data_IF_913822954923
#
_entry.id   IF_913822954923
#
_cell.length_a   1.000
_cell.length_b   1.000
_cell.length_c   1.000
_cell.angle_alpha   90.00
_cell.angle_beta   90.00
_cell.angle_gamma   90.00
#
_symmetry.space_group_name_H-M   'P 1'
#
loop_
_entity.id
_entity.type
_entity.pdbx_description
1 polymer ?
#
# COMPACT_ATOMS: atom_id res chain seq x y z
N UNK A 1 20.64 25.03 -10.64
CA UNK A 1 19.87 25.99 -9.48
C UNK A 1 19.49 24.77 -8.19
N UNK A 2 18.81 23.87 -9.29
CA UNK A 2 18.72 22.43 -7.98
C UNK A 2 19.79 21.79 -7.14
N UNK A 3 20.46 21.78 -7.73
CA UNK A 3 21.91 20.67 -7.07
C UNK A 3 22.67 21.81 -6.00
N UNK A 4 22.38 23.07 -6.60
CA UNK A 4 22.94 23.89 -5.28
C UNK A 4 22.15 24.16 -3.55
N UNK A 5 20.62 23.69 -4.65
CA UNK A 5 19.55 23.73 -3.39
C UNK A 5 20.01 22.65 -2.78
N UNK A 6 20.43 21.28 -3.20
CA UNK A 6 20.64 20.07 -2.50
C UNK A 6 21.68 20.20 -1.70
N UNK A 7 22.78 20.55 -2.43
CA UNK A 7 24.12 20.45 -1.19
C UNK A 7 23.68 21.79 -0.37
N UNK A 8 23.56 22.45 -0.51
CA UNK A 8 22.92 23.00 1.03
C UNK A 8 22.33 22.11 1.55
N UNK A 9 21.43 21.62 1.01
CA UNK A 9 20.38 20.45 2.80
C UNK A 9 21.36 19.78 3.17
N UNK A 10 22.37 19.23 2.26
CA UNK A 10 23.49 17.76 2.78
C UNK A 10 24.26 18.99 3.84
N UNK A 11 24.72 19.84 3.59
CA UNK A 11 25.96 21.20 4.22
C UNK A 11 24.81 21.62 6.15
N UNK A 12 23.48 21.62 5.80
CA UNK A 12 22.80 21.84 6.55
C UNK A 12 22.78 20.54 7.70
N UNK A 13 22.23 19.66 7.19
CA UNK A 13 22.28 17.97 7.69
C UNK A 13 23.44 17.95 8.42
N UNK A 14 24.68 18.13 8.07
CA UNK A 14 26.06 17.62 8.36
C UNK A 14 26.30 18.77 9.66
N UNK A 15 26.15 19.49 9.70
CA UNK A 15 25.93 20.72 10.83
C UNK A 15 25.03 19.78 11.85
N UNK A 16 23.97 19.71 11.62
CA UNK A 16 22.96 18.93 12.95
C UNK A 16 23.38 17.98 13.34
N UNK A 17 23.84 16.80 12.17
CA UNK A 17 24.63 15.45 12.58
C UNK A 17 25.80 15.77 13.63
N UNK A 18 26.84 16.63 13.64
CA UNK A 18 27.63 16.62 14.71
C UNK A 18 27.09 18.06 15.68
N UNK A 19 26.57 18.45 15.76
CA UNK A 19 26.03 19.21 17.29
C UNK A 19 25.01 17.96 17.53
N UNK A 20 24.24 17.06 17.17
CA UNK A 20 23.21 16.03 17.76
C UNK A 20 24.44 14.60 18.30
N UNK A 21 25.47 14.41 17.49
CA UNK A 21 26.83 13.19 18.46
C UNK A 21 27.27 14.07 19.71
N UNK A 22 27.63 15.36 19.41
CA UNK A 22 28.05 16.18 20.75
C UNK A 22 27.06 15.68 21.88
N UNK A 23 25.77 15.71 21.33
CA UNK A 23 24.65 15.96 22.36
C UNK A 23 24.23 14.54 23.25
N UNK A 24 24.46 13.39 22.40
CA UNK A 24 24.28 11.99 22.65
C UNK A 24 25.22 11.81 23.56
N UNK A 25 26.61 12.06 24.06
CA UNK A 25 27.54 12.00 25.03
C UNK A 25 27.47 12.26 26.34
N UNK A 26 25.99 13.39 26.29
CA UNK A 26 25.89 14.38 27.39
C UNK A 26 24.52 13.89 27.86
N UNK A 27 23.61 13.19 27.23
CA UNK A 27 22.18 12.91 27.53
C UNK A 27 22.33 11.22 28.79
N UNK A 28 21.52 11.43 29.23
CA UNK A 28 20.55 9.70 30.19
C UNK A 28 20.25 8.75 29.06
N UNK A 29 19.72 7.84 29.62
CA UNK A 29 19.50 6.75 29.04
C UNK A 29 18.20 6.78 27.92
N UNK A 30 17.15 7.52 28.64
CA UNK A 30 15.60 7.65 27.92
C UNK A 30 15.27 8.97 26.83
N UNK A 31 16.65 10.04 27.01
CA UNK A 31 16.86 10.93 26.29
C UNK A 31 17.48 10.26 24.68
N UNK A 32 18.70 9.60 25.43
CA UNK A 32 18.89 9.08 23.93
C UNK A 32 17.88 8.07 22.78
N UNK A 33 17.11 7.39 23.58
CA UNK A 33 16.29 6.97 21.96
C UNK A 33 15.78 8.00 21.39
N UNK A 34 14.92 9.10 21.71
CA UNK A 34 13.89 9.90 21.28
C UNK A 34 15.45 10.86 20.31
N UNK A 35 16.36 10.96 21.09
CA UNK A 35 17.47 11.70 19.80
C UNK A 35 17.90 10.59 18.87
N UNK A 36 18.46 9.03 19.05
CA UNK A 36 18.27 8.02 17.72
C UNK A 36 17.50 7.98 16.78
N UNK A 37 16.14 8.25 17.02
CA UNK A 37 14.67 8.58 16.20
C UNK A 37 14.57 9.64 15.51
N UNK A 38 15.21 11.18 15.95
CA UNK A 38 15.87 12.43 15.38
C UNK A 38 16.59 11.87 14.45
N UNK A 39 18.01 11.03 14.66
CA UNK A 39 19.21 11.25 13.98
C UNK A 39 19.20 10.21 12.96
N UNK A 40 17.78 9.20 13.50
CA UNK A 40 17.91 8.20 12.29
C UNK A 40 16.70 9.18 11.07
N UNK A 41 15.73 10.27 11.32
CA UNK A 41 14.81 10.92 10.81
C UNK A 41 15.82 11.83 9.76
N UNK A 42 17.10 12.41 10.40
CA UNK A 42 17.72 13.44 9.70
C UNK A 42 18.58 12.37 8.50
N UNK A 43 19.01 11.21 8.82
CA UNK A 43 19.82 10.17 8.17
C UNK A 43 19.01 9.79 6.78
N UNK A 44 17.97 9.87 7.24
CA UNK A 44 16.86 9.39 5.90
C UNK A 44 16.55 10.80 5.24
N UNK A 45 16.67 11.59 5.91
CA UNK A 45 17.07 13.08 4.61
C UNK A 45 17.94 13.04 4.13
N UNK A 46 19.17 13.13 4.68
CA UNK A 46 20.23 12.71 3.51
C UNK A 46 20.60 11.95 2.73
N UNK A 47 19.78 10.64 2.81
CA UNK A 47 20.20 9.31 2.15
C UNK A 47 19.01 9.83 0.84
N UNK A 48 18.11 10.44 0.87
CA UNK A 48 16.82 11.31 0.00
C UNK A 48 17.29 12.46 -1.10
N UNK A 49 18.43 13.57 0.27
CA UNK A 49 19.02 14.48 -0.54
C UNK A 49 20.16 13.69 -1.46
N UNK A 50 20.94 13.16 -1.42
CA UNK A 50 22.05 12.30 -2.31
C UNK A 50 21.48 11.64 -3.35
N UNK A 51 20.87 11.05 -3.15
CA UNK A 51 19.58 10.30 -4.20
C UNK A 51 19.25 10.96 -4.78
N UNK A 52 18.71 12.48 -4.60
CA UNK A 52 17.41 13.53 -5.72
C UNK A 52 19.32 13.76 -6.34
N UNK A 53 20.29 14.32 -6.02
CA UNK A 53 20.88 14.59 -6.82
C UNK A 53 22.11 13.79 -7.69
N UNK A 54 21.93 12.73 -7.42
CA UNK A 54 22.45 11.61 -8.52
C UNK A 54 21.26 11.69 -9.79
N UNK A 55 19.73 11.59 -8.86
CA UNK A 55 18.66 11.72 -10.18
C UNK A 55 18.85 12.63 -10.79
N UNK A 56 19.62 13.80 -10.84
CA UNK A 56 19.95 15.03 -11.47
C UNK A 56 20.49 14.50 -12.98
N UNK A 57 21.39 13.72 -13.04
CA UNK A 57 21.92 13.57 -14.01
C UNK A 57 21.39 12.05 -15.07
N UNK A 58 20.61 11.44 -14.55
CA UNK A 58 19.38 10.50 -15.08
C UNK A 58 19.38 11.12 -16.09
N UNK A 59 19.15 10.88 -17.28
CA UNK A 59 18.33 11.32 -18.49
C UNK A 59 16.70 10.95 -18.06
N UNK A 60 15.87 11.78 -18.28
CA UNK A 60 14.79 11.17 -18.71
C UNK A 60 14.13 10.48 -19.23
N UNK A 61 13.55 8.88 -19.17
CA UNK A 61 12.83 8.15 -19.85
C UNK A 61 12.60 8.89 -21.15
N UNK A 62 12.78 8.50 -22.33
CA UNK A 62 11.44 8.62 -23.49
C UNK A 62 10.28 7.72 -23.58
N UNK A 63 9.30 8.49 -23.13
CA UNK A 63 7.88 7.91 -23.23
C UNK A 63 7.36 7.63 -24.50
N UNK A 64 6.70 6.77 -24.93
CA UNK A 64 5.68 6.45 -26.31
C UNK A 64 4.57 7.45 -26.14
N UNK A 65 4.03 7.70 -27.61
CA UNK A 65 2.98 8.56 -27.31
C UNK A 65 1.98 8.30 -26.66
N UNK A 66 1.22 6.67 -27.18
CA UNK A 66 0.63 5.56 -26.62
C UNK A 66 0.36 5.63 -25.37
N UNK A 67 1.18 5.93 -24.25
CA UNK A 67 1.59 6.22 -22.72
C UNK A 67 0.92 7.63 -22.59
N UNK A 68 1.74 8.46 -22.92
CA UNK A 68 1.87 9.66 -23.08
C UNK A 68 -0.22 10.24 -23.34
N UNK A 69 -1.02 10.09 -24.14
CA UNK A 69 -1.76 9.97 -24.56
C UNK A 69 -3.20 9.08 -23.47
N UNK A 70 -2.46 8.39 -22.46
CA UNK A 70 -3.50 7.58 -21.49
C UNK A 70 -3.25 8.54 -20.16
N UNK A 71 -2.66 9.74 -19.89
CA UNK A 71 -2.13 10.51 -18.79
C UNK A 71 -3.29 11.66 -19.41
N UNK A 72 -4.04 11.63 -18.29
CA UNK A 72 -5.57 12.88 -17.84
C UNK A 72 -4.66 13.53 -16.89
N UNK A 73 -4.33 15.16 -17.09
CA UNK A 73 -3.73 15.83 -15.70
C UNK A 73 -5.21 16.78 -15.54
N UNK A 74 -6.25 16.58 -16.33
CA UNK A 74 -7.46 17.20 -16.04
C UNK A 74 -8.39 16.39 -15.93
N UNK A 75 -8.42 15.54 -14.89
CA UNK A 75 -9.68 14.56 -14.60
C UNK A 75 -11.19 15.61 -13.85
N UNK A 76 -11.91 15.69 -14.20
CA UNK A 76 -13.34 16.16 -13.28
C UNK A 76 -13.78 15.15 -12.50
N UNK A 77 -13.72 15.86 -11.22
CA UNK A 77 -14.31 14.83 -9.89
C UNK A 77 -15.46 14.26 -9.67
N UNK A 78 -16.15 14.32 -11.06
CA UNK A 78 -17.11 13.62 -11.71
C UNK A 78 -16.92 12.22 -12.46
N UNK A 79 -15.24 11.81 -12.67
CA UNK A 79 -15.02 11.13 -13.39
C UNK A 79 -14.19 9.74 -12.50
N UNK A 80 -14.02 9.81 -11.42
CA UNK A 80 -13.50 9.03 -10.25
C UNK A 80 -12.43 7.97 -11.05
N UNK A 81 -13.08 7.11 -11.57
CA UNK A 81 -12.49 5.88 -12.49
C UNK A 81 -11.32 6.19 -13.08
N UNK A 82 -11.97 7.17 -13.95
CA UNK A 82 -10.50 7.82 -14.81
C UNK A 82 -9.44 8.15 -13.71
N UNK A 83 -9.29 9.23 -12.83
CA UNK A 83 -8.71 9.72 -12.18
C UNK A 83 -7.94 8.49 -11.43
N UNK A 84 -8.81 7.26 -10.87
CA UNK A 84 -8.08 6.13 -10.40
C UNK A 84 -6.82 5.03 -11.22
N UNK A 85 -7.43 5.20 -12.57
CA UNK A 85 -6.91 4.56 -14.08
C UNK A 85 -5.72 5.47 -14.00
N UNK A 86 -5.78 6.95 -14.24
CA UNK A 86 -4.48 7.70 -14.67
C UNK A 86 -3.59 7.70 -13.57
N UNK A 87 -3.65 7.17 -11.82
CA UNK A 87 -2.84 7.65 -11.22
C UNK A 87 -2.56 5.21 -11.26
N UNK A 88 -2.99 4.57 -11.27
CA UNK A 88 -2.59 3.46 -11.71
C UNK A 88 -1.45 3.31 -13.16
N UNK A 89 -2.34 3.84 -14.11
CA UNK A 89 -1.01 4.13 -15.55
C UNK A 89 0.27 5.19 -15.12
N UNK A 90 0.17 5.99 -13.98
CA UNK A 90 1.38 6.40 -13.88
C UNK A 90 1.96 5.48 -12.75
N UNK A 91 1.72 4.96 -11.86
CA UNK A 91 2.52 3.98 -11.33
C UNK A 91 2.55 2.60 -12.21
N UNK A 92 2.33 2.06 -13.06
CA UNK A 92 3.28 1.28 -14.20
C UNK A 92 3.98 2.09 -15.29
N UNK A 93 3.79 3.18 -15.31
CA UNK A 93 4.93 4.08 -16.03
C UNK A 93 6.15 4.14 -15.24
N UNK A 94 6.05 4.18 -13.91
CA UNK A 94 6.92 4.68 -13.34
C UNK A 94 7.85 3.79 -12.86
N UNK A 95 6.59 2.37 -13.31
CA UNK A 95 7.54 0.85 -13.04
C UNK A 95 8.37 0.73 -14.23
N UNK A 96 7.36 0.68 -15.69
CA UNK A 96 8.20 0.54 -16.61
C UNK A 96 9.37 1.56 -17.22
N UNK A 97 9.27 2.40 -16.54
CA UNK A 97 10.58 3.61 -17.22
C UNK A 97 11.54 3.51 -15.87
N UNK A 98 11.49 2.49 -14.77
CA UNK A 98 12.38 2.00 -13.52
C UNK A 98 12.97 3.39 -12.85
N UNK A 99 11.89 3.91 -12.72
CA UNK A 99 11.90 5.19 -11.86
C UNK A 99 11.39 5.16 -10.24
N UNK A 100 10.96 4.02 -10.02
CA UNK A 100 10.83 3.84 -8.69
C UNK A 100 10.58 2.59 -8.28
N UNK A 101 10.86 1.56 -7.10
CA UNK A 101 10.88 0.28 -7.07
C UNK A 101 9.54 -0.24 -5.71
N UNK A 102 8.92 1.50 -5.38
CA UNK A 102 7.50 1.39 -4.70
C UNK A 102 6.76 2.56 -5.56
N UNK A 103 5.60 1.97 -4.85
CA UNK A 103 4.37 3.19 -4.97
C UNK A 103 3.09 2.80 -4.08
N UNK A 104 2.92 3.47 -3.64
CA UNK A 104 1.80 4.27 -2.49
C UNK A 104 0.44 4.32 -2.87
N UNK A 105 -0.59 3.97 -3.15
CA UNK A 105 -1.88 4.70 -3.62
C UNK A 105 -3.19 4.84 -2.74
N UNK A 106 -3.82 5.26 -2.36
CA UNK A 106 -4.84 5.91 -1.82
C UNK A 106 -5.70 6.10 -2.25
N UNK A 107 -6.98 5.60 -2.27
CA UNK A 107 -7.76 6.10 -2.99
C UNK A 107 -8.77 6.81 -2.43
N UNK A 108 -9.08 7.26 -1.34
CA UNK A 108 -9.58 8.27 -0.32
C UNK A 108 -8.72 8.39 0.84
N UNK A 109 -8.95 9.35 1.70
CA UNK A 109 -8.73 9.22 3.14
C UNK A 109 -9.63 8.68 3.74
N UNK A 110 -8.66 8.10 5.11
CA UNK A 110 -10.19 7.03 6.26
C UNK A 110 -10.87 7.77 6.44
N UNK A 111 -11.09 9.26 7.06
CA UNK A 111 -11.72 9.77 7.46
C UNK A 111 -13.07 10.56 6.47
N UNK A 112 -12.09 10.48 5.36
CA UNK A 112 -13.23 11.43 3.98
C UNK A 112 -13.25 10.59 3.25
N UNK A 113 -13.97 9.94 2.52
CA UNK A 113 -13.45 8.95 1.43
C UNK A 113 -14.27 10.12 -0.04
N UNK A 114 -14.54 9.55 -1.14
CA UNK A 114 -14.47 9.75 -2.50
C UNK A 114 -15.69 9.43 -2.11
N UNK A 115 -17.02 10.49 -2.71
CA UNK A 115 -18.13 9.71 -3.35
C UNK A 115 -17.93 9.66 -4.82
N UNK A 116 -18.93 8.39 -5.49
CA UNK A 116 -18.54 7.97 -6.98
C UNK A 116 -19.62 8.66 -7.78
N UNK A 117 -19.55 9.94 -8.09
CA UNK A 117 -21.26 10.18 -8.80
C UNK A 117 -21.27 9.47 -10.22
N UNK A 118 -20.43 8.70 -11.29
CA UNK A 118 -19.92 8.10 -11.88
C UNK A 118 -21.21 6.84 -12.44
N UNK A 119 -21.05 6.20 -10.54
CA UNK A 119 -22.03 4.89 -10.75
C UNK A 119 -23.07 5.68 -9.97
N UNK A 120 -23.26 7.07 -9.81
CA UNK A 120 -24.98 7.57 -8.84
C UNK A 120 -24.41 7.48 -7.74
N UNK A 121 -23.28 7.21 -7.29
CA UNK A 121 -22.99 7.33 -5.25
C UNK A 121 -22.96 8.88 -4.86
N UNK A 122 -23.72 9.13 -4.27
CA UNK A 122 -23.26 11.00 -4.17
C UNK A 122 -22.74 10.87 -2.67
N UNK A 123 -23.25 9.89 -2.08
CA UNK A 123 -22.60 9.77 -0.43
C UNK A 123 -20.64 9.11 -0.14
N UNK A 124 -19.99 9.82 0.29
CA UNK A 124 -18.53 9.04 0.11
C UNK A 124 -18.56 7.84 1.05
N UNK A 125 -17.80 6.93 0.65
CA UNK A 125 -17.78 6.03 1.26
C UNK A 125 -17.04 5.34 2.97
N UNK A 126 -16.93 6.73 3.37
CA UNK A 126 -16.52 6.49 4.95
C UNK A 126 -18.12 6.39 5.93
N UNK A 127 -19.02 7.71 5.19
CA UNK A 127 -20.70 7.43 5.45
C UNK A 127 -21.34 6.30 5.18
N UNK A 128 -21.03 5.84 4.10
CA UNK A 128 -21.58 4.41 3.73
C UNK A 128 -20.74 3.38 4.94
N UNK A 129 -19.98 3.39 5.43
CA UNK A 129 -19.39 2.38 6.22
C UNK A 129 -19.99 2.48 7.35
N UNK A 130 -20.89 3.52 7.86
CA UNK A 130 -21.99 3.85 8.96
C UNK A 130 -23.11 3.82 8.88
N UNK A 131 -23.35 2.66 8.18
CA UNK A 131 -24.72 1.67 7.52
C UNK A 131 -26.00 1.78 9.05
N UNK A 132 -25.27 0.99 9.96
CA UNK A 132 -26.24 0.51 10.97
C UNK A 132 -27.20 -0.49 10.58
N UNK A 133 -26.82 -1.13 10.06
CA UNK A 133 -27.60 -2.69 9.86
C UNK A 133 -28.31 -1.68 8.57
N UNK A 134 -28.88 -0.52 7.69
CA UNK A 134 -29.60 0.12 6.84
C UNK A 134 -29.60 -1.13 5.26
N UNK A 135 -30.03 -1.43 5.61
CA UNK A 135 -30.00 -2.54 3.29
C UNK A 135 -29.24 -1.05 2.57
N UNK A 136 -29.92 -0.13 2.37
CA UNK A 136 -29.80 0.81 1.42
C UNK A 136 -28.04 1.21 1.04
N UNK A 137 -27.77 1.39 2.54
CA UNK A 137 -26.42 2.02 2.89
C UNK A 137 -25.28 0.02 2.68
N UNK A 138 -25.75 -0.32 3.13
CA UNK A 138 -24.85 -1.44 2.81
C UNK A 138 -25.12 -2.15 0.87
N UNK A 139 -25.99 -2.09 0.39
CA UNK A 139 -26.20 -2.14 -1.13
C UNK A 139 -25.30 -0.85 -1.70
N UNK A 140 -25.22 -0.07 -1.17
CA UNK A 140 -24.40 1.45 -1.71
C UNK A 140 -22.83 1.52 -1.46
N UNK A 141 -22.68 0.63 -0.11
CA UNK A 141 -21.06 0.30 0.07
C UNK A 141 -20.78 -0.99 -0.77
N UNK A 142 -21.32 -1.77 -0.82
CA UNK A 142 -21.08 -3.40 -1.89
C UNK A 142 -20.33 -2.37 -3.40
N UNK A 143 -21.56 -1.28 -3.69
CA UNK A 143 -21.49 -0.54 -4.99
C UNK A 143 -19.64 -0.33 -5.24
N UNK A 144 -19.84 0.85 -3.93
CA UNK A 144 -18.50 1.75 -3.75
C UNK A 144 -17.40 0.86 -3.95
N UNK A 145 -17.18 -0.83 -2.62
CA UNK A 145 -16.19 -1.74 -2.76
C UNK A 145 -16.15 -2.20 -3.89
N UNK A 146 -16.73 -2.37 -5.57
CA UNK A 146 -17.13 -3.66 -6.52
C UNK A 146 -16.62 -2.47 -7.25
N UNK A 147 -16.67 -1.05 -7.30
CA UNK A 147 -16.08 -0.41 -8.03
C UNK A 147 -14.38 -0.19 -7.91
N UNK A 148 -14.06 -0.33 -6.71
CA UNK A 148 -12.31 0.17 -6.67
C UNK A 148 -12.17 -1.21 -7.07
N UNK A 149 -12.68 -2.55 -6.30
CA UNK A 149 -12.07 -3.51 -7.02
C UNK A 149 -11.96 -3.57 -8.55
N UNK A 150 -12.95 -3.31 -9.09
CA UNK A 150 -12.64 -2.85 -10.28
C UNK A 150 -11.50 -2.39 -11.17
N UNK A 151 -11.45 -1.17 -10.36
CA UNK A 151 -10.38 -0.57 -10.67
C UNK A 151 -8.85 -0.94 -10.10
N UNK A 152 -8.95 -1.58 -9.44
CA UNK A 152 -7.86 -2.44 -9.24
C UNK A 152 -7.12 -3.58 -9.74
N UNK A 153 -8.60 -4.46 -10.79
CA UNK A 153 -8.50 -5.57 -11.64
C UNK A 153 -7.84 -5.11 -12.72
N UNK A 154 -8.17 -3.40 -12.79
CA UNK A 154 -7.71 -2.67 -14.47
C UNK A 154 -6.10 -2.65 -14.32
N UNK A 155 -5.59 -2.47 -12.56
CA UNK A 155 -4.38 -1.82 -12.35
C UNK A 155 -3.18 -3.30 -12.92
N UNK A 156 -4.11 -4.41 -12.13
CA UNK A 156 -3.28 -5.84 -12.95
C UNK A 156 -3.12 -6.17 -14.27
N UNK A 157 -4.47 -5.99 -14.90
CA UNK A 157 -4.42 -5.78 -16.25
C UNK A 157 -3.43 -5.10 -17.23
N UNK A 158 -2.94 -3.83 -16.68
CA UNK A 158 -2.23 -3.29 -17.18
C UNK A 158 -1.01 -3.52 -16.55
N UNK A 159 -0.32 -4.20 -15.12
CA UNK A 159 0.88 -4.80 -14.84
C UNK A 159 1.21 -5.90 -15.79
N UNK A 160 0.36 -6.80 -16.07
CA UNK A 160 0.18 -7.60 -17.35
C UNK A 160 0.19 -7.36 -18.93
N UNK A 161 0.24 -6.69 -19.43
CA UNK A 161 0.14 -5.96 -20.53
C UNK A 161 1.48 -5.08 -21.00
N UNK A 162 2.05 -4.59 -20.06
CA UNK A 162 3.21 -3.88 -19.86
C UNK A 162 4.29 -4.71 -19.81
N UNK A 163 5.59 -4.92 -20.34
CA UNK A 163 6.98 -5.52 -20.52
C UNK A 163 7.76 -4.61 -19.53
N UNK A 164 8.53 -5.67 -18.47
CA UNK A 164 9.74 -4.60 -17.81
C UNK A 164 10.96 -4.89 -19.17
N UNK A 165 12.23 -4.38 -18.42
CA UNK A 165 13.39 -4.30 -19.39
C UNK A 165 13.55 -6.16 -19.89
N UNK A 166 13.10 -7.12 -18.96
CA UNK A 166 13.95 -8.26 -19.67
C UNK A 166 12.92 -9.02 -20.55
N UNK A 167 11.71 -7.91 -21.32
CA UNK A 167 10.34 -8.80 -21.48
C UNK A 167 9.54 -9.31 -20.98
N UNK A 168 9.51 -9.19 -19.68
CA UNK A 168 8.35 -9.93 -18.79
C UNK A 168 7.40 -9.56 -18.32
N UNK A 169 6.06 -9.71 -18.58
CA UNK A 169 5.36 -8.92 -17.59
C UNK A 169 5.17 -8.02 -16.39
N UNK A 170 5.46 -6.80 -16.04
CA UNK A 170 5.43 -6.23 -15.06
C UNK A 170 4.77 -6.61 -13.84
N UNK A 171 3.19 -7.43 -14.06
CA UNK A 171 2.89 -8.24 -13.27
C UNK A 171 3.79 -9.24 -13.01
N UNK A 172 4.74 -9.88 -12.95
CA UNK A 172 5.45 -11.17 -12.69
C UNK A 172 6.53 -10.55 -11.51
N UNK A 173 6.74 -9.74 -11.82
CA UNK A 173 8.09 -8.54 -11.32
C UNK A 173 7.58 -7.89 -10.02
N UNK A 174 6.76 -7.38 -10.17
CA UNK A 174 5.92 -6.96 -9.10
C UNK A 174 4.92 -7.25 -7.87
N UNK A 175 4.84 -7.19 -6.55
CA UNK A 175 4.19 -7.49 -5.66
C UNK A 175 2.71 -6.34 -5.87
N UNK A 176 1.35 -6.53 -5.87
CA UNK A 176 0.53 -5.54 -5.69
C UNK A 176 -0.61 -5.75 -4.32
N UNK A 177 -0.49 -5.42 -3.73
CA UNK A 177 -1.07 -5.47 -2.30
C UNK A 177 -2.35 -4.57 -2.18
N UNK A 178 -3.41 -4.78 -2.20
CA UNK A 178 -4.60 -4.32 -2.34
C UNK A 178 -5.82 -4.27 -1.22
N UNK A 179 -5.99 -3.72 -0.28
CA UNK A 179 -7.01 -4.14 0.51
C UNK A 179 -7.38 -3.16 1.71
N UNK A 180 -8.18 -2.88 2.95
CA UNK A 180 -8.60 -2.18 4.01
C UNK A 180 -7.74 -2.67 5.31
N UNK A 181 -7.74 -1.75 6.05
CA UNK A 181 -7.19 -1.82 7.55
C UNK A 181 -8.75 -1.99 8.36
N UNK A 182 -9.60 -2.14 7.90
CA UNK A 182 -10.97 -2.58 8.61
C UNK A 182 -11.74 -3.51 7.46
N UNK A 183 -12.08 -4.75 8.18
CA UNK A 183 -13.13 -5.64 7.26
C UNK A 183 -14.51 -5.45 7.69
N UNK A 184 -14.85 -4.44 8.81
CA UNK A 184 -16.54 -3.99 9.32
C UNK A 184 -16.18 -2.65 9.60
N UNK A 185 -16.82 -1.90 8.57
CA UNK A 185 -16.42 -0.04 8.67
C UNK A 185 -17.61 0.17 9.90
N UNK A 186 -18.59 -0.39 9.90
CA UNK A 186 -20.00 -0.17 10.78
C UNK A 186 -19.10 0.49 12.00
N UNK A 187 -18.47 -0.66 12.84
CA UNK A 187 -17.86 -1.11 14.12
C UNK A 187 -16.63 -0.92 14.43
N UNK A 188 -16.14 -0.65 13.24
CA UNK A 188 -14.36 -0.25 13.31
C UNK A 188 -13.87 -1.60 13.37
N UNK A 189 -14.03 -2.75 13.15
CA UNK A 189 -13.68 -4.16 13.27
C UNK A 189 -12.46 -4.31 11.93
N UNK A 190 -11.41 -4.44 12.75
CA UNK A 190 -9.92 -4.60 12.18
C UNK A 190 -9.57 -5.90 12.05
N UNK A 191 -9.88 -7.15 12.44
CA UNK A 191 -9.87 -8.42 12.01
C UNK A 191 -10.16 -9.00 10.87
N UNK A 192 -9.91 -10.06 10.69
CA UNK A 192 -10.63 -10.70 9.16
C UNK A 192 -10.01 -10.11 7.95
N UNK A 193 -9.44 -9.35 7.81
CA UNK A 193 -9.27 -8.35 6.65
C UNK A 193 -9.22 -8.68 5.26
N UNK A 194 -9.90 -7.87 4.21
CA UNK A 194 -10.26 -8.24 3.13
C UNK A 194 -8.87 -8.19 2.31
N UNK A 195 -7.59 -8.68 2.22
CA UNK A 195 -6.48 -8.41 1.58
C UNK A 195 -6.37 -9.18 0.24
N UNK A 196 -5.67 -8.48 -0.95
CA UNK A 196 -5.61 -9.05 -1.89
C UNK A 196 -3.62 -9.10 -2.24
N UNK A 197 -3.35 -10.02 -2.31
CA UNK A 197 -1.75 -10.11 -3.04
C UNK A 197 -1.74 -10.61 -4.49
N UNK A 198 -1.53 -9.90 -5.45
CA UNK A 198 -1.06 -10.42 -6.90
C UNK A 198 -0.03 -10.07 -7.48
N UNK A 199 0.69 -10.69 -8.19
CA UNK A 199 1.93 -10.63 -9.06
C UNK A 199 3.37 -11.09 -8.28
N UNK A 200 4.27 -10.74 -9.18
CA UNK A 200 5.76 -11.09 -8.33
C UNK A 200 5.39 -12.87 -8.28
N UNK A 201 5.33 -13.63 -9.23
CA UNK A 201 5.65 -14.99 -9.65
C UNK A 201 7.26 -15.02 -9.79
N UNK A 202 7.84 -13.95 -10.40
CA UNK A 202 9.32 -14.24 -10.61
C UNK A 202 10.06 -13.27 -8.90
N UNK A 203 9.58 -13.03 -8.38
CA UNK A 203 9.66 -12.98 -6.96
C UNK A 203 9.37 -14.52 -5.98
N UNK A 204 9.00 -15.84 -6.21
CA UNK A 204 9.24 -16.39 -5.83
C UNK A 204 7.48 -16.80 -5.33
N UNK A 205 6.52 -16.12 -5.40
CA UNK A 205 5.42 -16.15 -5.07
C UNK A 205 4.42 -17.02 -5.55
N UNK A 206 3.49 -17.72 -4.71
CA UNK A 206 2.70 -18.35 -5.85
C UNK A 206 0.83 -17.81 -5.89
N UNK A 207 0.16 -17.92 -6.92
CA UNK A 207 -0.57 -17.00 -6.67
C UNK A 207 -2.06 -18.10 -7.20
N UNK A 208 -3.01 -17.80 -7.35
CA UNK A 208 -4.40 -18.25 -7.81
C UNK A 208 -5.10 -19.00 -6.83
N UNK A 209 -4.97 -18.67 -5.23
CA UNK A 209 -5.63 -19.27 -4.41
C UNK A 209 -6.42 -18.39 -3.85
N UNK A 210 -7.73 -18.80 -2.60
CA UNK A 210 -8.23 -18.09 -1.43
C UNK A 210 -7.32 -18.86 -0.34
N UNK A 211 -6.92 -18.04 0.48
CA UNK A 211 -6.00 -18.49 1.78
C UNK A 211 -7.17 -17.82 2.97
N UNK A 212 -7.71 -18.71 3.61
CA UNK A 212 -8.63 -18.35 4.69
C UNK A 212 -7.71 -18.64 6.39
N UNK A 213 -7.07 -17.35 6.48
CA UNK A 213 -6.38 -17.76 7.99
C UNK A 213 -7.35 -17.62 8.75
N UNK A 214 -8.77 -17.24 8.87
CA UNK A 214 -9.21 -17.92 10.14
C UNK A 214 -9.55 -18.92 10.47
N UNK A 215 -9.19 -20.13 9.53
CA UNK A 215 -9.46 -21.50 9.59
C UNK A 215 -8.19 -21.59 11.07
N UNK A 216 -9.12 -22.66 12.24
CA UNK A 216 -8.49 -22.92 13.03
C UNK A 216 -9.53 -24.52 13.33
N UNK A 217 -8.94 -24.88 14.26
CA UNK A 217 -9.50 -26.20 15.11
C UNK A 217 -11.27 -26.09 15.28
N UNK A 218 -10.92 -25.35 16.26
CA UNK A 218 -12.76 -24.59 16.32
C UNK A 218 -13.33 -23.80 15.81
N UNK A 219 -13.11 -23.51 14.18
CA UNK A 219 -13.57 -22.75 13.51
C UNK A 219 -14.56 -23.65 12.77
N UNK A 220 -16.33 -23.54 13.34
CA UNK A 220 -17.38 -23.95 12.39
C UNK A 220 -17.68 -23.64 11.38
N UNK A 221 -16.89 -22.48 11.09
CA UNK A 221 -17.17 -21.80 9.85
C UNK A 221 -18.06 -20.07 9.69
N UNK A 222 -18.30 -20.13 8.57
CA UNK A 222 -18.77 -18.37 8.22
C UNK A 222 -20.49 -18.29 8.66
N UNK A 223 -20.83 -17.97 9.80
CA UNK A 223 -22.17 -17.90 9.74
C UNK A 223 -22.87 -16.42 9.01
N UNK A 224 -23.21 -16.62 7.73
CA UNK A 224 -23.97 -16.18 6.97
C UNK A 224 -25.33 -15.79 7.01
N UNK A 225 -25.67 -16.70 7.70
CA UNK A 225 -27.20 -16.67 8.43
C UNK A 225 -27.59 -15.54 9.44
N UNK A 226 -26.80 -15.45 10.51
CA UNK A 226 -26.69 -14.69 11.45
C UNK A 226 -25.69 -13.51 11.46
N UNK A 227 -26.06 -12.71 11.41
CA UNK A 227 -25.23 -11.15 10.63
C UNK A 227 -24.45 -10.87 11.84
N UNK A 228 -24.73 -11.05 13.31
CA UNK A 228 -24.24 -11.03 14.38
C UNK A 228 -23.14 -12.27 14.82
N UNK A 229 -22.98 -13.04 14.29
CA UNK A 229 -22.45 -13.84 14.30
C UNK A 229 -21.07 -13.99 13.41
N UNK A 230 -21.57 -13.60 12.31
CA UNK A 230 -20.06 -13.42 11.06
C UNK A 230 -19.79 -11.78 11.36
N UNK A 231 -20.31 -10.99 12.31
CA UNK A 231 -19.30 -9.44 12.81
C UNK A 231 -18.65 -9.57 13.29
N UNK A 232 -18.92 -10.85 14.43
CA UNK A 232 -18.46 -10.40 15.37
C UNK A 232 -16.46 -10.95 15.28
N UNK A 233 -16.52 -11.55 14.23
CA UNK A 233 -15.20 -12.26 13.84
C UNK A 233 -14.05 -11.02 13.08
N UNK A 234 -14.82 -10.23 12.96
CA UNK A 234 -14.39 -8.83 12.00
C UNK A 234 -13.44 -7.76 13.42
N UNK A 235 -14.29 -8.52 14.59
CA UNK A 235 -13.31 -7.58 15.86
C UNK A 235 -12.65 -9.22 16.48
N UNK A 236 -12.94 -10.14 16.88
CA UNK A 236 -12.22 -10.80 17.42
C UNK A 236 -12.08 -12.43 16.30
N UNK A 237 -10.88 -12.18 15.56
CA UNK A 237 -10.36 -13.45 15.08
C UNK A 237 -10.30 -14.68 15.64
N UNK A 238 -10.65 -15.69 14.51
CA UNK A 238 -10.61 -17.23 15.04
C UNK A 238 -9.56 -17.63 15.37
N UNK A 239 -8.86 -17.38 14.48
CA UNK A 239 -7.12 -17.85 14.28
C UNK A 239 -6.21 -16.61 15.11
N UNK A 240 -6.38 -16.63 16.29
CA UNK A 240 -5.46 -15.27 16.94
C UNK A 240 -3.84 -15.46 16.22
N UNK A 241 -3.40 -16.28 15.48
CA UNK A 241 -1.72 -16.35 15.05
C UNK A 241 -1.64 -15.95 13.52
N UNK A 242 -2.86 -15.29 13.07
CA UNK A 242 -3.63 -14.87 11.38
C UNK A 242 -3.13 -13.46 11.30
N UNK A 243 -1.81 -12.84 11.90
CA UNK A 243 -1.02 -11.85 12.06
C UNK A 243 -1.11 -11.13 10.54
N UNK A 244 -1.55 -9.81 10.09
CA UNK A 244 -1.24 -9.20 8.94
C UNK A 244 -0.11 -9.19 8.99
N UNK A 245 0.77 -8.46 9.92
CA UNK A 245 2.22 -8.51 9.94
C UNK A 245 3.28 -9.75 9.30
N UNK A 246 2.37 -10.73 9.56
CA UNK A 246 3.50 -12.60 8.83
C UNK A 246 3.26 -11.97 7.16
N UNK A 247 1.66 -11.02 6.57
CA UNK A 247 2.02 -10.81 5.41
C UNK A 247 3.17 -9.86 5.25
N UNK A 248 3.62 -9.13 5.72
CA UNK A 248 4.12 -7.70 5.57
C UNK A 248 5.89 -8.30 5.56
N UNK A 249 5.83 -9.28 6.68
CA UNK A 249 7.02 -9.90 6.93
C UNK A 249 7.91 -10.72 5.30
N UNK A 250 6.47 -11.74 5.12
CA UNK A 250 6.87 -12.43 3.75
C UNK A 250 7.11 -11.23 2.50
N UNK A 251 6.21 -10.25 2.31
CA UNK A 251 6.46 -9.25 1.32
C UNK A 251 8.18 -8.89 1.75
N UNK A 252 8.14 -8.65 2.66
CA UNK A 252 9.59 -7.22 2.90
C UNK A 252 10.45 -8.12 2.48
N UNK A 253 10.56 -9.98 2.77
CA UNK A 253 11.59 -10.33 2.66
C UNK A 253 11.85 -10.95 1.05
N UNK A 254 10.51 -10.83 0.33
CA UNK A 254 10.44 -10.92 -1.32
C UNK A 254 11.13 -9.62 -2.12
N UNK A 255 10.91 -8.84 -1.18
CA UNK A 255 11.60 -7.76 -1.85
C UNK A 255 13.60 -7.47 -1.13
N UNK A 256 13.81 -8.54 -0.85
CA UNK A 256 15.36 -8.42 -0.63
C UNK A 256 16.23 -8.09 0.90
N UNK A 257 14.60 -7.43 1.52
CA UNK A 257 14.99 -6.95 2.93
C UNK A 257 15.48 -7.92 4.15
N UNK A 258 16.26 -8.06 4.35
CA UNK A 258 17.11 -8.42 5.39
C UNK A 258 16.68 -8.82 6.81
N UNK A 259 15.35 -9.13 7.00
CA UNK A 259 14.51 -9.11 8.27
C UNK A 259 13.86 -10.49 8.84
N UNK A 260 13.61 -10.79 9.82
CA UNK A 260 13.06 -11.98 10.53
C UNK A 260 11.94 -11.66 11.05
N UNK A 261 11.50 -10.55 11.80
CA UNK A 261 10.82 -9.80 12.41
C UNK A 261 9.90 -8.46 11.92
N UNK A 262 9.07 -8.62 11.83
CA UNK A 262 8.18 -7.01 11.33
C UNK A 262 7.14 -6.50 12.47
N UNK A 263 6.93 -6.02 13.03
CA UNK A 263 6.01 -5.73 14.10
C UNK A 263 6.06 -6.71 15.29
N UNK A 264 4.29 -7.22 15.38
CA UNK A 264 4.03 -8.11 16.15
C UNK A 264 4.45 -9.80 15.34
N UNK A 265 4.90 -9.74 14.25
CA UNK A 265 4.68 -11.17 13.37
C UNK A 265 5.61 -12.40 13.74
N UNK A 266 4.58 -13.07 13.94
CA UNK A 266 5.04 -14.67 14.03
C UNK A 266 5.45 -15.44 13.56
N UNK A 267 5.67 -15.36 12.31
CA UNK A 267 6.51 -16.04 11.21
C UNK A 267 6.57 -15.35 9.70
N UNK A 268 6.29 -15.80 9.00
CA UNK A 268 6.23 -16.04 7.22
C UNK A 268 5.30 -16.69 6.49
N UNK A 269 4.42 -16.57 6.09
CA UNK A 269 3.40 -17.09 5.18
C UNK A 269 3.71 -17.95 4.04
N UNK A 270 4.08 -19.33 4.43
CA UNK A 270 4.83 -20.40 3.45
C UNK A 270 4.08 -20.92 2.81
N UNK A 271 2.65 -20.62 2.47
CA UNK A 271 1.54 -20.85 1.65
C UNK A 271 1.64 -20.13 1.08
N UNK A 272 2.23 -18.43 0.94
CA UNK A 272 2.58 -17.79 -0.30
C UNK A 272 3.78 -18.26 -1.14
N UNK A 273 4.78 -18.99 -1.09
CA UNK A 273 5.89 -19.23 -1.84
C UNK A 273 5.59 -20.36 -2.60
N UNK A 274 6.56 -20.02 -3.59
CA UNK A 274 6.69 -20.83 -4.90
C UNK A 274 7.98 -22.14 -4.46
#
# INVERSE_FOLDING_TARGET
KQRRGLHRRGSILDAILHEAKALVNQLGKDDRGRLDQYLTSVREVEIRTERADEWLDIPRPKIADEDKSRLNRDVSQQMVGEYFRTMYDLIVLAFQTDMTRVATFSTGEEGQGLPIPEIGLKQDRHSLSHHNGNAELMKNLTVSDTFNIKQFSYFLDRLNEVQGANGTPLLDTTMALYGSGMAFGHSHGNANLPIVLAGGSKLGLKHGQHIDFNKATTFSGYDLANPGNHYNICHNPVNRQAHLSNLLLTTAQRMGVETDKFADSNGIISELLA
#
